data_IF_026431472990
#
_entry.id   IF_026431472990
#
_cell.length_a   1.000
_cell.length_b   1.000
_cell.length_c   1.000
_cell.angle_alpha   90.00
_cell.angle_beta   90.00
_cell.angle_gamma   90.00
#
_symmetry.space_group_name_H-M   'P 1'
#
loop_
_entity.id
_entity.type
_entity.pdbx_description
1 polymer ?
#
# COMPACT_ATOMS: atom_id res chain seq x y z
N UNK A 1 19.22 -20.08 -57.02
CA UNK A 1 19.23 -18.94 -56.42
C UNK A 1 17.69 -18.05 -56.41
N UNK A 2 17.02 -18.95 -55.56
CA UNK A 2 15.91 -18.54 -55.21
C UNK A 2 14.97 -19.66 -54.66
N UNK A 3 13.57 -18.68 -53.55
CA UNK A 3 13.51 -19.57 -52.11
C UNK A 3 13.86 -20.17 -50.99
N UNK A 4 15.12 -18.56 -50.63
CA UNK A 4 15.50 -18.52 -49.61
C UNK A 4 15.17 -17.08 -48.42
N UNK A 5 14.03 -16.79 -49.00
CA UNK A 5 13.86 -15.24 -48.49
C UNK A 5 12.53 -15.45 -47.69
N UNK A 6 11.70 -16.55 -47.22
CA UNK A 6 10.46 -16.57 -46.41
C UNK A 6 11.21 -16.75 -44.54
N UNK A 7 12.03 -16.78 -44.51
CA UNK A 7 12.60 -16.81 -43.11
C UNK A 7 13.25 -15.79 -42.49
N UNK A 8 12.69 -14.44 -43.10
CA UNK A 8 13.55 -12.87 -42.74
C UNK A 8 12.18 -12.33 -42.86
N UNK A 9 11.19 -12.72 -42.39
CA UNK A 9 9.82 -12.12 -41.65
C UNK A 9 10.08 -12.34 -40.34
N UNK A 10 11.06 -11.26 -39.77
CA UNK A 10 10.64 -10.44 -39.22
C UNK A 10 10.50 -11.03 -37.46
N UNK A 11 10.86 -12.17 -36.78
CA UNK A 11 11.53 -12.20 -35.60
C UNK A 11 11.44 -10.95 -34.70
N UNK A 12 10.75 -10.59 -34.00
CA UNK A 12 10.85 -9.07 -32.86
C UNK A 12 9.59 -8.27 -33.05
N UNK A 13 8.42 -8.77 -33.45
CA UNK A 13 7.40 -8.35 -32.59
C UNK A 13 6.73 -8.89 -31.29
N UNK A 14 7.10 -9.06 -30.52
CA UNK A 14 7.34 -9.12 -29.29
C UNK A 14 7.36 -8.37 -28.88
N UNK A 15 6.54 -7.13 -28.65
CA UNK A 15 6.40 -6.39 -27.76
C UNK A 15 5.64 -6.96 -26.60
N UNK A 16 7.06 -6.67 -25.42
CA UNK A 16 7.03 -7.12 -24.42
C UNK A 16 5.78 -5.89 -24.08
N UNK A 17 4.65 -5.85 -23.58
CA UNK A 17 3.77 -5.77 -23.03
C UNK A 17 4.30 -5.89 -21.49
N UNK A 18 5.23 -5.24 -21.29
CA UNK A 18 5.59 -4.89 -19.51
C UNK A 18 4.67 -3.94 -19.18
N UNK A 19 3.73 -4.76 -18.29
CA UNK A 19 2.57 -3.98 -17.61
C UNK A 19 3.37 -3.68 -16.76
N UNK A 20 3.14 -1.64 -16.80
CA UNK A 20 3.51 -0.81 -16.19
C UNK A 20 2.86 -1.91 -14.85
N UNK A 21 3.22 -1.75 -13.55
CA UNK A 21 2.62 -1.28 -12.28
C UNK A 21 2.68 0.06 -12.05
N UNK A 22 1.62 0.52 -12.69
CA UNK A 22 1.25 2.23 -11.99
C UNK A 22 0.89 1.77 -10.75
N UNK A 23 1.94 2.83 -9.91
CA UNK A 23 1.81 2.79 -8.27
C UNK A 23 0.84 4.04 -8.04
N UNK A 24 0.90 4.28 -6.41
CA UNK A 24 0.24 5.09 -6.23
C UNK A 24 0.87 5.22 -4.92
N UNK A 25 0.78 6.42 -4.26
CA UNK A 25 1.72 6.87 -2.72
C UNK A 25 0.32 6.70 -1.86
N UNK A 26 0.89 6.63 -0.63
CA UNK A 26 -0.60 6.58 0.49
C UNK A 26 0.57 7.34 1.36
N UNK A 27 0.36 8.44 2.05
CA UNK A 27 0.82 9.30 2.95
C UNK A 27 -0.20 9.46 3.94
N UNK A 28 0.02 9.16 5.51
CA UNK A 28 -0.70 9.23 6.12
C UNK A 28 -0.02 9.46 7.72
N UNK A 29 -0.73 10.01 8.84
CA UNK A 29 0.01 9.60 9.99
C UNK A 29 -1.19 8.91 11.38
N UNK A 30 -0.36 8.45 11.97
CA UNK A 30 -1.05 7.67 13.28
C UNK A 30 -1.19 7.92 14.28
N UNK A 31 -1.75 8.77 15.08
CA UNK A 31 -1.78 9.30 16.29
C UNK A 31 -3.15 8.21 17.32
N UNK A 32 -2.84 8.58 18.69
CA UNK A 32 -3.16 7.95 19.70
C UNK A 32 -4.64 9.27 19.94
N UNK A 33 -5.67 8.59 20.57
CA UNK A 33 -6.82 9.51 21.43
C UNK A 33 -6.51 10.66 22.22
N UNK A 34 -5.15 10.36 23.00
CA UNK A 34 -3.64 11.53 23.42
C UNK A 34 -3.68 12.90 22.34
N UNK A 35 -3.91 12.47 20.88
CA UNK A 35 -3.06 13.32 19.92
C UNK A 35 -1.48 12.93 19.65
N UNK A 36 -0.75 11.67 20.41
CA UNK A 36 0.71 11.68 20.34
C UNK A 36 0.60 11.01 18.97
N UNK A 37 1.93 10.92 18.39
CA UNK A 37 1.84 10.02 17.23
C UNK A 37 2.43 8.55 17.78
N UNK A 38 1.90 7.72 17.24
CA UNK A 38 1.85 6.41 17.05
C UNK A 38 3.11 5.62 16.45
N UNK A 39 4.07 5.47 16.70
CA UNK A 39 5.03 4.70 16.07
C UNK A 39 5.17 3.12 16.54
N UNK A 40 5.21 2.56 15.23
CA UNK A 40 5.49 0.83 15.25
C UNK A 40 4.25 0.12 15.56
N UNK A 41 3.26 1.59 14.64
CA UNK A 41 1.74 0.39 14.25
C UNK A 41 2.17 -0.25 13.13
N UNK A 42 1.44 -1.68 13.02
CA UNK A 42 1.67 -2.47 11.73
C UNK A 42 0.48 -1.99 10.51
N UNK A 43 0.78 -1.68 9.28
CA UNK A 43 0.11 -1.24 8.56
C UNK A 43 0.23 -1.92 7.47
N UNK A 44 -1.17 -3.12 7.87
CA UNK A 44 -0.76 -4.31 6.14
C UNK A 44 -2.28 -3.50 5.36
N UNK A 45 -1.76 -3.64 4.09
CA UNK A 45 -2.66 -3.71 2.88
C UNK A 45 -3.00 -5.37 2.33
N UNK A 46 -4.03 -5.72 1.99
CA UNK A 46 -4.14 -7.02 1.31
C UNK A 46 -4.85 -6.89 -0.34
N UNK A 47 -3.73 -7.09 -0.92
CA UNK A 47 -4.64 -6.99 -2.03
C UNK A 47 -4.94 -8.69 -2.30
N UNK A 48 -5.60 -8.90 -3.22
CA UNK A 48 -5.95 -11.18 -3.96
C UNK A 48 -4.50 -11.67 -3.98
N UNK A 49 -3.25 -10.57 -3.97
CA UNK A 49 -2.30 -11.30 -4.40
C UNK A 49 -0.70 -11.01 -3.45
N UNK A 50 -0.88 -10.02 -2.59
CA UNK A 50 -0.28 -8.87 -2.11
C UNK A 50 -0.44 -8.65 -0.78
N UNK A 51 0.54 -8.84 0.44
CA UNK A 51 0.49 -8.78 1.45
C UNK A 51 1.36 -7.69 1.86
N UNK A 52 1.05 -6.19 1.60
CA UNK A 52 1.82 -5.14 2.15
C UNK A 52 2.09 -4.87 3.81
N UNK A 53 3.29 -4.59 4.47
CA UNK A 53 3.72 -4.11 5.69
C UNK A 53 4.33 -3.28 5.71
N UNK A 54 3.80 -2.21 6.50
CA UNK A 54 4.95 -0.93 7.07
C UNK A 54 5.00 -0.69 8.31
N UNK A 55 5.50 -0.19 8.88
CA UNK A 55 5.16 0.82 10.44
C UNK A 55 5.28 1.89 10.68
N UNK A 56 4.85 2.72 11.18
CA UNK A 56 5.00 3.84 11.26
C UNK A 56 6.34 4.36 12.35
N UNK A 57 6.55 5.55 11.79
CA UNK A 57 7.83 6.53 12.12
C UNK A 57 7.91 7.01 13.91
N UNK A 58 8.57 7.55 14.45
CA UNK A 58 8.21 8.11 16.03
C UNK A 58 7.54 8.79 15.72
N UNK A 59 7.18 10.00 14.83
CA UNK A 59 6.01 10.94 15.05
C UNK A 59 4.46 10.57 14.36
N UNK A 60 4.34 8.65 14.37
CA UNK A 60 3.21 8.27 13.54
C UNK A 60 3.17 8.16 12.23
N UNK A 61 4.24 9.41 11.17
CA UNK A 61 4.16 9.11 9.89
C UNK A 61 4.58 7.95 9.38
N UNK A 62 3.71 7.42 8.15
CA UNK A 62 3.81 6.54 7.45
C UNK A 62 3.93 6.81 5.96
N UNK A 63 4.59 5.79 5.13
CA UNK A 63 4.15 5.80 3.57
C UNK A 63 4.27 4.72 2.73
N UNK A 64 3.50 4.39 2.13
CA UNK A 64 3.07 3.32 1.35
C UNK A 64 3.53 3.49 -0.23
N UNK A 65 3.78 2.23 -1.02
CA UNK A 65 3.72 2.97 -2.37
C UNK A 65 2.80 1.04 -2.84
N UNK A 66 2.15 1.44 -3.35
CA UNK A 66 1.44 0.33 -3.97
C UNK A 66 0.97 0.57 -4.82
N UNK A 67 0.32 -0.87 -5.77
CA UNK A 67 -0.31 -0.86 -7.20
C UNK A 67 -1.41 -0.08 -6.97
N UNK A 68 -1.85 0.63 -8.78
CA UNK A 68 -3.28 0.90 -8.35
C UNK A 68 -4.03 0.25 -8.54
N UNK A 69 -5.23 0.23 -7.29
CA UNK A 69 -5.99 -0.40 -6.90
C UNK A 69 -6.93 -0.30 -5.90
N UNK A 70 -7.77 -0.85 -5.43
CA UNK A 70 -8.46 -0.43 -4.69
C UNK A 70 -8.58 -1.42 -2.89
N UNK A 71 -8.12 -1.13 -1.85
CA UNK A 71 -7.45 -1.93 -0.63
C UNK A 71 -8.22 -0.85 0.83
N UNK A 72 -8.27 -2.31 1.32
CA UNK A 72 -8.92 -1.89 2.56
C UNK A 72 -6.97 -2.04 3.54
N UNK A 73 -6.49 -0.59 4.09
CA UNK A 73 -5.26 -0.88 4.78
C UNK A 73 -6.00 -1.18 6.52
N UNK A 74 -5.17 -1.98 7.60
CA UNK A 74 -5.60 -2.22 8.74
C UNK A 74 -4.42 -1.91 9.19
N UNK A 75 -4.47 -1.08 10.51
CA UNK A 75 -3.75 -0.61 11.31
C UNK A 75 -3.60 -1.19 12.91
N UNK A 76 -2.78 -2.10 12.92
CA UNK A 76 -2.98 -3.12 14.09
C UNK A 76 -1.42 -2.58 15.46
N UNK A 77 -1.34 -2.35 16.49
CA UNK A 77 -1.02 -2.31 17.40
C UNK A 77 -1.23 -2.80 18.96
N UNK A 78 -0.57 -3.91 19.36
CA UNK A 78 -0.29 -4.54 20.80
C UNK A 78 -0.83 -3.42 21.24
N UNK A 79 -1.95 -3.67 22.63
CA UNK A 79 -2.63 -2.72 23.14
C UNK A 79 -3.22 -1.66 23.04
N UNK A 80 -3.87 -1.83 21.46
CA UNK A 80 -4.58 -0.63 20.64
C UNK A 80 -6.13 -1.29 19.84
N UNK A 81 -7.01 -0.91 19.88
CA UNK A 81 -8.05 -1.55 18.68
C UNK A 81 -7.66 -1.32 16.89
N UNK A 82 -7.61 -2.45 16.50
CA UNK A 82 -7.40 -2.54 14.95
C UNK A 82 -8.16 -1.80 14.50
N UNK A 83 -8.02 -0.64 13.22
CA UNK A 83 -8.49 0.74 12.71
C UNK A 83 -8.53 -0.28 11.52
N UNK A 84 -9.42 0.32 10.59
CA UNK A 84 -9.26 -0.18 8.84
C UNK A 84 -9.62 0.90 8.25
N UNK A 85 -9.12 0.81 7.29
CA UNK A 85 -9.67 2.09 6.15
C UNK A 85 -9.69 1.71 4.37
N UNK A 86 -10.45 2.22 3.80
CA UNK A 86 -10.44 1.87 2.49
C UNK A 86 -10.13 2.81 1.67
N UNK A 87 -9.21 2.87 0.66
CA UNK A 87 -8.27 2.92 0.28
C UNK A 87 -8.08 3.31 -1.34
N UNK A 88 -8.76 4.00 -2.32
CA UNK A 88 -8.57 3.70 -3.24
C UNK A 88 -7.45 4.63 -4.54
N UNK A 89 -6.43 4.02 -4.83
CA UNK A 89 -5.73 4.47 -5.42
C UNK A 89 -5.46 4.50 -7.10
N UNK A 90 -5.57 6.05 -7.69
CA UNK A 90 -5.44 5.99 -9.47
C UNK A 90 -4.01 6.35 -9.83
N UNK A 91 -3.59 6.30 -10.84
CA UNK A 91 -2.43 6.35 -11.41
C UNK A 91 -2.06 7.69 -11.21
N UNK A 92 0.03 7.35 -10.49
CA UNK A 92 0.61 8.75 -10.12
C UNK A 92 -0.41 9.33 -9.25
N UNK A 93 -1.38 8.90 -8.29
CA UNK A 93 -2.30 9.36 -7.39
C UNK A 93 -1.05 9.75 -6.28
N UNK A 94 -1.02 10.80 -5.57
CA UNK A 94 -0.35 10.82 -3.91
C UNK A 94 -1.74 11.28 -3.24
N UNK A 95 -2.14 9.86 -2.43
CA UNK A 95 -3.53 9.82 -1.61
C UNK A 95 -2.76 10.34 -0.40
N UNK A 96 -3.35 11.68 0.19
CA UNK A 96 -3.09 11.24 1.86
C UNK A 96 -4.11 11.05 2.61
N UNK A 97 -3.88 9.99 3.28
CA UNK A 97 -4.76 9.64 4.51
C UNK A 97 -5.16 10.64 5.37
N UNK A 98 -6.04 11.03 5.92
CA UNK A 98 -6.31 11.65 7.15
C UNK A 98 -5.77 11.29 8.36
N UNK A 99 -5.97 11.87 9.35
CA UNK A 99 -5.35 11.29 11.03
C UNK A 99 -5.94 10.41 11.44
N UNK A 100 -5.59 9.17 10.77
CA UNK A 100 -5.83 7.73 11.60
C UNK A 100 -5.09 7.99 13.24
N UNK A 101 -6.98 7.72 14.13
CA UNK A 101 -6.78 7.62 15.43
C UNK A 101 -6.66 6.51 16.08
N UNK A 102 -6.12 5.82 16.86
CA UNK A 102 -6.20 4.39 17.42
C UNK A 102 -6.67 4.39 18.77
N UNK A 103 -7.60 3.96 19.16
CA UNK A 103 -8.27 4.23 20.49
C UNK A 103 -7.41 2.61 21.51
N UNK A 104 -6.66 2.96 22.24
CA UNK A 104 -6.08 2.08 23.66
C UNK A 104 -6.89 1.07 24.12
N UNK A 105 -6.70 -0.23 24.01
CA UNK A 105 -7.50 -1.14 24.93
C UNK A 105 -7.99 -0.72 26.14
N UNK A 106 -8.61 -1.04 26.69
CA UNK A 106 -8.81 -0.72 28.52
C UNK A 106 -8.70 -2.14 29.15
N UNK A 107 -7.42 -1.48 29.96
CA UNK A 107 -6.63 -2.11 31.08
C UNK A 107 -7.79 -2.67 31.66
N UNK A 108 -7.41 -4.26 31.44
CA UNK A 108 -8.62 -4.77 32.65
C UNK A 108 -8.38 -4.69 34.01
N UNK A 109 -9.52 -3.85 34.31
CA UNK A 109 -9.24 -3.59 35.96
C UNK A 109 -9.39 -5.16 36.91
N UNK A 110 -8.80 -5.69 37.68
CA UNK A 110 -8.97 -6.84 38.64
C UNK A 110 -9.22 -6.19 39.55
#
# INVERSE_FOLDING_TARGET
MRKLIVLMVLSLFTCGVTKATVAGDICGYVYDTNNKGLPGVKISSKDDYKVYSEKTSASGSYYLSLSVGSYTLTYEKEGYQTQSSDVSLLKDEKKYLEMVVMVANPIPTN
#
